data_IF_487944565889
#
_entry.id   IF_487944565889
#
_cell.length_a   1.000
_cell.length_b   1.000
_cell.length_c   1.000
_cell.angle_alpha   90.00
_cell.angle_beta   90.00
_cell.angle_gamma   90.00
#
_symmetry.space_group_name_H-M   'P 1'
#
loop_
_entity.id
_entity.type
_entity.pdbx_description
1 polymer ?
#
# COMPACT_ATOMS: atom_id res chain seq x y z
N UNK A 1 3.61 0.42 26.34
CA UNK A 1 4.06 1.42 25.27
C UNK A 1 3.52 1.64 24.44
N UNK A 2 3.09 3.08 23.82
CA UNK A 2 2.40 3.34 22.81
C UNK A 2 2.55 3.58 21.67
N UNK A 3 2.63 2.80 20.51
CA UNK A 3 3.15 2.38 19.20
C UNK A 3 2.68 3.48 17.66
N UNK A 4 3.87 3.59 16.96
CA UNK A 4 3.49 4.67 16.11
C UNK A 4 2.53 4.38 14.92
N UNK A 5 2.51 3.15 14.41
CA UNK A 5 1.98 2.77 13.80
C UNK A 5 1.08 1.34 14.09
N UNK A 6 -0.06 1.25 14.66
CA UNK A 6 -0.49 -0.11 15.12
C UNK A 6 -1.24 -1.25 13.98
N UNK A 7 -0.91 -2.29 13.56
CA UNK A 7 -1.39 -3.09 12.61
C UNK A 7 -2.96 -2.74 12.30
N UNK A 8 -3.06 -3.19 11.02
CA UNK A 8 -4.72 -3.27 10.76
C UNK A 8 -5.73 -4.07 11.94
N UNK A 9 -5.31 -5.28 12.61
CA UNK A 9 -6.20 -5.90 13.53
C UNK A 9 -6.31 -5.29 14.76
N UNK A 10 -4.62 -4.65 15.56
CA UNK A 10 -5.44 -4.16 16.41
C UNK A 10 -6.04 -2.31 16.34
N UNK A 11 -5.55 -1.84 15.34
CA UNK A 11 -5.95 -0.74 14.60
C UNK A 11 -7.29 -0.36 14.63
N UNK A 12 -8.44 -1.21 14.08
CA UNK A 12 -9.55 -1.63 13.51
C UNK A 12 -10.39 -3.18 14.53
N UNK A 13 -9.79 -3.23 15.94
CA UNK A 13 -10.13 -4.78 16.56
C UNK A 13 -11.72 -4.31 16.93
N UNK A 14 -12.45 -3.13 17.44
CA UNK A 14 -13.08 -2.62 17.57
C UNK A 14 -14.58 -3.22 16.08
N UNK A 15 -14.43 -2.36 15.11
CA UNK A 15 -15.01 -2.76 14.09
C UNK A 15 -14.48 -4.21 13.36
N UNK A 16 -13.70 -4.85 13.21
CA UNK A 16 -13.61 -6.15 13.11
C UNK A 16 -14.14 -7.19 14.56
N UNK A 17 -14.61 -6.49 15.72
CA UNK A 17 -14.95 -7.57 16.53
C UNK A 17 -16.74 -7.19 16.28
N UNK A 18 -17.03 -5.98 15.67
CA UNK A 18 -18.56 -5.89 15.53
C UNK A 18 -18.38 -6.65 14.49
N UNK A 19 -18.18 -6.75 13.40
CA UNK A 19 -18.35 -7.71 12.34
C UNK A 19 -18.28 -9.26 12.39
N UNK A 20 -17.40 -9.58 13.04
CA UNK A 20 -17.22 -11.09 13.70
C UNK A 20 -18.47 -11.18 14.14
N UNK A 21 -19.13 -10.55 14.68
CA UNK A 21 -20.57 -10.60 15.83
C UNK A 21 -21.64 -10.87 14.79
N UNK A 22 -21.43 -9.69 14.27
CA UNK A 22 -22.85 -9.96 13.07
C UNK A 22 -22.55 -10.76 11.81
N UNK A 23 -21.48 -11.36 11.65
CA UNK A 23 -21.38 -12.60 10.47
C UNK A 23 -21.71 -13.74 10.62
N UNK A 24 -22.77 -14.13 10.28
CA UNK A 24 -23.85 -15.32 10.21
C UNK A 24 -23.19 -16.02 8.99
N UNK A 25 -22.55 -15.63 7.95
CA UNK A 25 -22.64 -16.36 6.92
C UNK A 25 -21.45 -17.63 6.80
N UNK A 26 -21.20 -18.40 5.86
CA UNK A 26 -20.24 -19.39 5.71
C UNK A 26 -18.84 -18.90 5.40
N UNK A 27 -17.90 -19.13 6.49
CA UNK A 27 -16.66 -18.79 6.54
C UNK A 27 -15.51 -20.14 5.76
N UNK A 28 -14.57 -19.27 5.22
CA UNK A 28 -13.69 -20.71 4.46
C UNK A 28 -12.56 -21.11 5.34
N UNK A 29 -12.49 -22.35 5.70
CA UNK A 29 -11.67 -22.82 6.34
C UNK A 29 -10.43 -21.48 6.87
N UNK A 30 -10.36 -21.60 7.88
CA UNK A 30 -9.41 -21.03 8.68
C UNK A 30 -9.42 -19.19 8.87
N UNK A 31 -10.62 -19.30 8.15
CA UNK A 31 -10.61 -17.21 7.83
C UNK A 31 -11.85 -17.04 9.65
N UNK A 32 -11.30 -16.05 10.04
CA UNK A 32 -11.66 -14.94 11.03
C UNK A 32 -13.46 -14.68 10.81
N UNK A 33 -13.29 -13.99 9.57
CA UNK A 33 -14.22 -12.89 8.85
C UNK A 33 -14.35 -14.26 7.36
N UNK A 34 -15.96 -13.80 7.10
CA UNK A 34 -16.52 -14.95 5.95
C UNK A 34 -16.10 -13.22 4.72
N UNK A 35 -16.25 -13.90 3.42
CA UNK A 35 -16.09 -13.38 2.41
C UNK A 35 -16.87 -11.77 2.03
N UNK A 36 -17.91 -12.06 2.93
CA UNK A 36 -18.71 -10.75 2.90
C UNK A 36 -18.94 -9.98 3.84
N UNK A 37 -18.66 -10.10 5.22
CA UNK A 37 -17.73 -9.39 6.63
C UNK A 37 -16.39 -9.34 6.07
N UNK A 38 -15.64 -9.60 5.17
CA UNK A 38 -14.51 -9.16 5.03
C UNK A 38 -14.33 -7.80 3.90
N UNK A 39 -15.24 -8.44 2.80
CA UNK A 39 -15.62 -6.94 1.78
C UNK A 39 -16.35 -5.74 2.66
N UNK A 40 -17.15 -6.08 3.40
CA UNK A 40 -17.66 -4.64 4.12
C UNK A 40 -16.87 -4.00 5.22
N UNK A 41 -15.50 -5.16 5.75
CA UNK A 41 -15.20 -4.34 6.41
C UNK A 41 -13.94 -3.53 5.24
N UNK A 42 -13.29 -4.03 4.21
CA UNK A 42 -12.84 -2.82 3.61
C UNK A 42 -13.23 -1.61 3.34
N UNK A 43 -14.21 -2.03 2.59
CA UNK A 43 -15.53 -1.05 2.02
C UNK A 43 -16.36 -0.30 2.71
N UNK A 44 -16.51 -0.36 4.11
CA UNK A 44 -17.46 0.19 5.12
C UNK A 44 -18.85 -0.23 4.66
N UNK A 45 -19.64 0.23 5.50
CA UNK A 45 -21.03 -0.17 5.33
C UNK A 45 -21.82 1.26 5.01
N UNK A 46 -21.13 2.58 5.49
CA UNK A 46 -21.98 3.99 5.30
C UNK A 46 -21.72 4.27 6.71
N UNK A 47 -22.03 3.55 7.99
CA UNK A 47 -22.00 3.36 9.49
C UNK A 47 -21.52 3.50 10.36
N UNK A 48 -21.39 1.72 10.90
CA UNK A 48 -20.48 1.39 11.91
C UNK A 48 -19.03 0.92 11.37
N UNK A 49 -19.03 1.57 10.33
CA UNK A 49 -17.55 0.25 9.83
C UNK A 49 -17.05 1.31 8.44
N UNK A 50 -15.78 1.76 9.33
CA UNK A 50 -15.08 2.95 8.14
C UNK A 50 -14.58 2.21 6.54
N UNK A 51 -14.66 2.98 5.69
CA UNK A 51 -14.07 2.32 4.39
C UNK A 51 -12.31 2.30 4.69
N UNK A 52 -11.66 1.80 4.35
CA UNK A 52 -10.25 1.15 4.71
C UNK A 52 -9.86 1.64 2.77
N UNK A 53 -10.73 1.17 2.05
CA UNK A 53 -10.29 1.15 0.52
C UNK A 53 -11.50 1.72 -0.07
N UNK A 54 -10.66 2.93 -0.91
CA UNK A 54 -12.00 3.64 -1.49
C UNK A 54 -11.48 3.18 -3.05
N UNK A 55 -13.07 2.64 -4.07
CA UNK A 55 -12.91 2.24 -4.84
C UNK A 55 -13.93 1.04 -5.50
N UNK A 56 -13.74 0.29 -6.67
CA UNK A 56 -15.02 -0.07 -6.84
C UNK A 56 -14.93 -1.59 -6.65
N UNK A 57 -16.08 -1.48 -5.54
CA UNK A 57 -16.74 -2.95 -4.95
C UNK A 57 -16.09 -4.28 -5.66
N UNK A 58 -16.16 -4.64 -7.17
CA UNK A 58 -16.00 -5.71 -8.03
C UNK A 58 -14.94 -5.70 -7.59
N UNK A 59 -13.47 -5.14 -7.26
CA UNK A 59 -12.25 -5.26 -7.37
C UNK A 59 -11.75 -6.09 -6.26
N UNK A 60 -12.25 -5.44 -5.04
CA UNK A 60 -12.39 -6.38 -3.72
C UNK A 60 -13.05 -7.09 -3.45
N UNK A 61 -14.14 -7.47 -4.28
CA UNK A 61 -14.89 -8.99 -4.21
C UNK A 61 -14.07 -9.96 -4.98
N UNK A 62 -13.64 -9.73 -5.73
CA UNK A 62 -12.35 -10.57 -6.85
C UNK A 62 -11.13 -10.66 -5.72
N UNK A 63 -10.83 -10.02 -5.07
CA UNK A 63 -9.66 -10.34 -4.33
C UNK A 63 -10.14 -10.97 -2.97
N UNK A 64 -11.06 -11.11 -2.35
CA UNK A 64 -11.46 -11.90 -1.36
C UNK A 64 -12.08 -13.28 -2.01
N UNK A 65 -12.90 -13.21 -2.97
CA UNK A 65 -13.58 -14.64 -4.03
C UNK A 65 -11.78 -14.96 -4.44
N UNK A 66 -10.46 -14.40 -4.91
CA UNK A 66 -9.58 -15.36 -4.97
C UNK A 66 -8.66 -15.94 -4.04
N UNK A 67 -9.21 -15.45 -2.36
CA UNK A 67 -8.41 -15.70 -1.47
C UNK A 67 -9.13 -16.85 -0.69
N UNK A 68 -10.64 -16.25 -0.91
CA UNK A 68 -11.49 -17.84 -0.78
C UNK A 68 -11.08 -18.90 -1.46
N UNK A 69 -10.81 -19.09 -2.16
CA UNK A 69 -9.74 -20.35 -3.17
C UNK A 69 -7.89 -20.48 -2.55
N UNK A 70 -8.09 -21.41 -3.21
CA UNK A 70 -6.82 -21.86 -3.04
C UNK A 70 -5.59 -20.99 -4.07
N UNK A 71 -6.19 -20.04 -4.98
CA UNK A 71 -5.36 -19.27 -5.75
C UNK A 71 -4.63 -18.13 -4.61
N UNK A 72 -3.63 -17.80 -5.09
CA UNK A 72 -2.72 -16.79 -4.32
C UNK A 72 -3.56 -15.21 -5.20
N UNK A 73 -3.42 -14.16 -4.68
CA UNK A 73 -3.54 -12.88 -5.10
C UNK A 73 -2.42 -12.59 -5.24
N UNK A 74 -2.44 -11.33 -6.53
CA UNK A 74 -1.50 -10.16 -6.98
C UNK A 74 -1.84 -9.07 -6.96
N UNK A 75 -1.81 -7.99 -6.07
CA UNK A 75 -2.21 -7.02 -6.30
C UNK A 75 -1.06 -6.22 -7.49
N UNK A 76 -1.70 -5.75 -8.66
CA UNK A 76 -0.67 -5.09 -9.28
C UNK A 76 -1.07 -3.86 -9.26
N UNK A 77 -0.10 -2.25 -9.53
CA UNK A 77 -1.10 -1.11 -10.18
C UNK A 77 0.42 0.01 -9.98
N UNK A 78 0.06 0.86 -10.44
CA UNK A 78 1.33 2.18 -9.93
C UNK A 78 1.25 2.38 -8.78
N UNK A 79 2.51 3.16 -8.53
CA UNK A 79 2.92 3.62 -6.90
C UNK A 79 1.62 4.20 -6.36
N UNK A 80 1.14 3.93 -5.21
CA UNK A 80 0.48 5.18 -4.31
C UNK A 80 -1.00 4.43 -4.69
N UNK A 81 -1.31 3.39 -5.26
CA UNK A 81 -2.44 2.74 -5.85
C UNK A 81 -2.99 1.80 -4.20
N UNK A 82 -2.57 1.98 -2.89
CA UNK A 82 -3.01 1.34 -2.07
C UNK A 82 -2.85 -0.16 -1.56
N UNK A 83 -1.64 -0.48 -2.86
CA UNK A 83 -1.56 -2.51 -2.94
C UNK A 83 -1.18 -3.07 -1.57
N UNK A 84 -0.12 -2.33 -0.90
CA UNK A 84 -0.05 -3.05 0.52
C UNK A 84 -0.73 -2.29 1.62
N UNK A 85 -1.61 -1.47 1.42
CA UNK A 85 -3.11 -1.35 2.49
C UNK A 85 -3.92 -1.92 1.62
N UNK A 86 -4.42 -2.36 1.03
CA UNK A 86 -5.69 -3.38 0.51
C UNK A 86 -4.93 -4.97 1.38
N UNK A 87 -3.64 -5.23 1.19
CA UNK A 87 -2.94 -6.55 1.63
C UNK A 87 -3.01 -6.73 3.06
N UNK A 88 -2.61 -5.68 3.42
CA UNK A 88 -2.63 -5.79 5.19
C UNK A 88 -4.31 -5.55 5.64
N UNK A 89 -5.16 -5.14 5.24
CA UNK A 89 -6.21 -4.67 6.09
C UNK A 89 -7.18 -6.37 5.42
N UNK A 90 -6.69 -7.22 4.11
CA UNK A 90 -7.35 -8.50 3.77
C UNK A 90 -6.36 -9.52 4.78
N UNK A 91 -5.06 -9.40 5.16
CA UNK A 91 -4.50 -10.23 5.61
C UNK A 91 -5.51 -10.18 7.25
N UNK A 92 -5.38 -8.88 7.76
CA UNK A 92 -6.10 -8.65 8.92
C UNK A 92 -7.03 -9.32 9.39
N UNK A 93 -8.22 -8.70 8.54
CA UNK A 93 -9.61 -9.13 8.34
C UNK A 93 -9.80 -10.91 8.19
N UNK A 94 -9.05 -11.77 7.33
CA UNK A 94 -8.59 -13.04 7.09
C UNK A 94 -8.86 -13.67 8.07
N UNK A 95 -7.19 -13.70 8.60
CA UNK A 95 -6.28 -14.49 9.56
C UNK A 95 -6.14 -13.83 10.62
N UNK A 96 -6.54 -12.38 11.15
CA UNK A 96 -6.29 -11.94 12.18
C UNK A 96 -5.16 -11.55 12.74
N UNK A 97 -4.27 -11.16 11.39
CA UNK A 97 -2.57 -11.33 11.46
C UNK A 97 -1.95 -10.53 10.13
N UNK A 98 -1.54 -10.06 10.70
CA UNK A 98 -1.21 -8.97 9.23
C UNK A 98 0.52 -9.10 9.07
N UNK A 99 1.19 -9.26 10.20
CA UNK A 99 2.27 -9.20 10.69
C UNK A 99 3.21 -10.36 9.64
N UNK A 100 2.96 -11.21 8.94
CA UNK A 100 3.65 -12.03 8.49
C UNK A 100 3.62 -11.87 7.19
N UNK A 101 4.90 -11.32 7.14
CA UNK A 101 5.33 -10.28 5.68
C UNK A 101 6.68 -10.61 5.30
N UNK A 102 7.40 -10.64 4.21
CA UNK A 102 8.20 -10.49 2.70
C UNK A 102 8.66 -9.56 2.44
N UNK A 103 9.51 -8.62 2.39
CA UNK A 103 9.64 -7.45 1.79
C UNK A 103 10.15 -7.49 0.99
N UNK A 104 10.04 -7.54 -0.52
CA UNK A 104 10.63 -7.60 -1.85
C UNK A 104 11.94 -6.26 -1.92
N UNK A 105 12.78 -6.25 -2.23
CA UNK A 105 14.39 -6.06 -2.24
C UNK A 105 15.17 -6.71 -3.23
N UNK A 106 15.96 -5.89 -4.00
CA UNK A 106 17.59 -6.56 -4.82
C UNK A 106 18.49 -7.32 -3.47
N UNK A 107 18.12 -7.19 -2.26
CA UNK A 107 18.96 -7.93 -1.35
C UNK A 107 17.93 -9.27 -1.01
N UNK A 108 16.80 -9.18 -0.80
CA UNK A 108 16.04 -10.44 -0.31
C UNK A 108 16.76 -12.13 -0.95
N UNK A 109 16.56 -12.90 0.01
CA UNK A 109 17.27 -13.52 -0.11
C UNK A 109 15.79 -15.19 -0.11
N UNK A 110 16.58 -15.88 -0.41
CA UNK A 110 15.62 -17.16 -0.52
C UNK A 110 15.28 -17.68 1.07
N UNK A 111 15.70 -17.69 2.08
CA UNK A 111 15.83 -17.82 3.27
C UNK A 111 14.23 -17.24 3.94
N UNK A 112 14.29 -15.58 3.56
CA UNK A 112 13.04 -15.02 3.67
C UNK A 112 11.71 -15.35 2.82
N UNK A 113 11.76 -16.18 2.00
CA UNK A 113 10.54 -17.01 1.39
C UNK A 113 10.68 -18.45 2.36
N UNK A 114 11.60 -19.54 2.29
CA UNK A 114 11.20 -20.52 2.69
C UNK A 114 11.85 -20.31 4.27
N UNK A 115 13.29 -20.67 4.68
CA UNK A 115 13.79 -21.02 6.14
C UNK A 115 14.70 -20.43 5.84
N UNK A 116 15.65 -20.14 7.02
CA UNK A 116 17.28 -19.79 7.30
C UNK A 116 17.36 -20.85 8.61
N UNK A 117 19.00 -20.41 8.57
CA UNK A 117 19.17 -21.47 9.84
C UNK A 117 20.02 -20.42 11.16
N UNK A 118 19.85 -21.23 12.29
CA UNK A 118 20.59 -20.59 13.62
C UNK A 118 21.41 -21.38 13.55
N UNK A 119 22.77 -20.93 12.80
CA UNK A 119 23.98 -21.20 13.13
C UNK A 119 24.40 -21.63 14.23
N UNK A 120 24.69 -21.33 15.31
CA UNK A 120 24.78 -21.78 16.19
C UNK A 120 24.37 -23.21 16.93
N UNK A 121 22.77 -23.15 16.68
CA UNK A 121 22.29 -24.38 16.67
C UNK A 121 22.47 -25.34 16.20
N UNK A 122 22.84 -25.11 14.59
CA UNK A 122 23.03 -25.86 13.66
C UNK A 122 24.50 -26.45 13.45
N UNK A 123 25.54 -25.78 14.39
CA UNK A 123 26.89 -26.20 14.61
C UNK A 123 26.69 -27.02 15.66
N UNK A 124 26.12 -26.68 16.94
CA UNK A 124 25.64 -27.72 18.18
C UNK A 124 25.59 -28.57 18.02
N UNK A 125 24.13 -28.69 17.78
CA UNK A 125 23.14 -29.75 17.56
C UNK A 125 22.64 -30.94 16.35
N UNK A 126 23.31 -30.18 14.89
CA UNK A 126 23.21 -30.74 13.48
C UNK A 126 21.73 -30.03 12.83
N UNK A 127 21.47 -30.42 11.77
CA UNK A 127 20.41 -30.47 11.28
C UNK A 127 18.99 -31.12 11.92
N UNK A 128 18.56 -29.59 12.30
CA UNK A 128 17.19 -29.90 13.05
C UNK A 128 16.10 -29.01 13.31
N UNK A 129 14.53 -29.03 13.37
CA UNK A 129 13.93 -28.14 13.44
C UNK A 129 14.05 -27.23 14.36
N UNK A 130 15.20 -27.09 15.43
CA UNK A 130 14.71 -26.17 16.44
C UNK A 130 15.96 -25.51 16.35
N UNK A 131 17.25 -25.76 15.22
CA UNK A 131 18.01 -24.85 14.14
C UNK A 131 17.45 -24.12 13.28
N UNK A 132 16.07 -24.42 13.12
CA UNK A 132 15.24 -24.08 11.43
C UNK A 132 15.06 -22.62 11.98
N UNK A 133 15.10 -21.60 11.09
CA UNK A 133 14.77 -20.29 11.67
C UNK A 133 13.64 -20.12 10.13
N UNK A 134 12.27 -20.70 10.79
CA UNK A 134 10.88 -20.23 9.42
C UNK A 134 10.79 -18.93 9.29
N UNK A 135 10.67 -19.15 8.20
CA UNK A 135 10.22 -18.20 7.14
C UNK A 135 9.23 -17.34 7.91
N UNK A 136 8.48 -15.81 7.36
CA UNK A 136 6.99 -15.56 7.52
C UNK A 136 6.35 -16.22 6.74
N UNK A 137 6.29 -16.91 5.41
CA UNK A 137 5.32 -17.86 4.74
C UNK A 137 5.65 -19.24 5.00
N UNK A 138 6.91 -19.92 5.58
CA UNK A 138 6.62 -21.08 6.72
C UNK A 138 5.46 -21.12 7.62
N UNK A 139 6.03 -20.03 8.50
CA UNK A 139 4.76 -19.57 9.55
C UNK A 139 3.86 -19.82 9.40
N UNK A 140 3.49 -18.95 8.29
CA UNK A 140 1.91 -18.72 7.48
C UNK A 140 1.13 -20.27 6.97
N UNK A 141 2.09 -21.00 6.50
CA UNK A 141 1.98 -22.50 6.17
C UNK A 141 1.54 -22.99 7.39
N UNK A 142 2.57 -23.29 8.08
CA UNK A 142 1.79 -24.15 9.38
C UNK A 142 0.92 -23.85 9.82
N UNK A 143 0.42 -22.41 10.35
CA UNK A 143 -0.40 -21.59 11.00
C UNK A 143 -1.78 -21.23 10.22
N UNK A 144 -1.78 -22.04 9.20
CA UNK A 144 -2.81 -21.39 8.56
C UNK A 144 -3.31 -20.27 8.21
N UNK A 145 -2.45 -19.33 7.85
CA UNK A 145 -2.69 -18.07 7.79
C UNK A 145 -2.78 -16.95 6.44
N UNK A 146 -2.54 -16.01 6.14
CA UNK A 146 -2.00 -15.43 5.01
C UNK A 146 -1.08 -15.08 5.00
N UNK A 147 -0.35 -15.07 3.90
CA UNK A 147 1.73 -14.33 4.23
C UNK A 147 1.29 -13.13 2.93
N UNK A 148 2.46 -12.23 3.13
CA UNK A 148 2.15 -11.05 2.49
C UNK A 148 3.82 -11.12 2.01
N UNK A 149 3.79 -10.64 0.32
CA UNK A 149 4.96 -10.47 -0.27
C UNK A 149 4.60 -9.56 -1.07
N UNK A 150 5.45 -8.49 -0.32
CA UNK A 150 5.40 -7.08 -0.52
C UNK A 150 6.63 -6.39 -1.79
N UNK A 151 6.27 -6.04 -2.88
CA UNK A 151 7.47 -5.60 -3.88
C UNK A 151 8.12 -7.38 -4.79
N UNK A 152 6.88 -7.72 -5.01
CA UNK A 152 7.66 -9.00 -5.34
C UNK A 152 8.45 -9.26 -6.76
N UNK A 153 8.23 -8.05 -7.63
CA UNK A 153 9.23 -8.04 -8.45
C UNK A 153 10.82 -6.95 -8.42
N UNK A 154 10.50 -7.19 -7.38
CA UNK A 154 11.80 -5.81 -6.82
C UNK A 154 13.49 -6.90 -6.32
N UNK A 155 12.67 -8.27 -6.11
CA UNK A 155 13.56 -9.63 -5.68
C UNK A 155 13.89 -9.86 -6.26
N UNK A 156 15.19 -10.43 -6.50
CA UNK A 156 15.50 -11.75 -7.49
C UNK A 156 14.93 -12.67 -8.10
N UNK A 157 15.08 -13.17 -9.23
CA UNK A 157 14.00 -14.27 -9.94
C UNK A 157 14.42 -15.09 -9.42
N UNK A 158 15.45 -15.81 -9.37
CA UNK A 158 15.57 -17.15 -8.18
C UNK A 158 14.38 -17.48 -7.30
N UNK A 159 14.72 -16.45 -6.11
CA UNK A 159 14.45 -15.75 -5.08
C UNK A 159 12.55 -16.22 -5.30
N UNK A 160 12.06 -15.34 -6.11
CA UNK A 160 10.90 -15.57 -6.60
C UNK A 160 10.49 -16.68 -7.13
N UNK A 161 11.23 -17.31 -7.20
CA UNK A 161 10.89 -19.22 -8.12
C UNK A 161 10.40 -20.16 -7.10
N UNK A 162 11.09 -19.50 -5.74
CA UNK A 162 11.22 -20.39 -4.25
C UNK A 162 9.28 -20.44 -4.07
N UNK A 163 8.82 -19.29 -4.55
CA UNK A 163 7.13 -19.32 -4.23
C UNK A 163 6.64 -20.73 -4.97
N UNK A 164 7.29 -20.99 -6.13
CA UNK A 164 6.39 -21.96 -7.36
C UNK A 164 5.81 -23.49 -6.61
N UNK A 165 6.98 -23.52 -5.85
CA UNK A 165 6.23 -25.19 -4.90
C UNK A 165 5.76 -24.75 -3.68
N UNK A 166 5.55 -23.86 -3.46
CA UNK A 166 4.68 -23.06 -2.25
C UNK A 166 3.02 -23.07 -2.62
N UNK A 167 3.09 -22.21 -3.72
CA UNK A 167 1.61 -21.68 -4.57
C UNK A 167 1.50 -22.77 -5.00
N UNK A 168 2.10 -24.08 -5.66
CA UNK A 168 1.69 -24.91 -6.19
C UNK A 168 1.30 -26.63 -5.62
N UNK A 169 2.40 -27.03 -4.63
CA UNK A 169 1.73 -27.79 -3.88
C UNK A 169 1.53 -28.13 -2.42
N UNK A 170 1.39 -26.38 -2.29
CA UNK A 170 1.13 -26.57 -0.98
C UNK A 170 2.54 -26.78 0.24
N UNK A 171 3.43 -27.39 -0.29
CA UNK A 171 4.83 -27.91 0.21
C UNK A 171 5.48 -26.72 0.64
N UNK A 172 6.40 -27.21 1.36
CA UNK A 172 7.77 -26.19 1.78
C UNK A 172 9.05 -27.53 2.04
N UNK A 173 9.97 -28.34 0.87
CA UNK A 173 10.49 -29.07 1.52
C UNK A 173 11.69 -28.61 2.27
N UNK A 174 12.18 -29.64 3.13
CA UNK A 174 13.10 -29.25 3.79
C UNK A 174 13.84 -30.50 3.86
N UNK A 175 15.11 -30.30 2.35
CA UNK A 175 15.98 -31.60 2.43
C UNK A 175 17.21 -31.48 3.29
N UNK A 176 17.70 -30.99 4.24
CA UNK A 176 18.54 -31.09 5.10
C UNK A 176 17.87 -32.37 6.13
N UNK A 177 16.81 -32.40 6.41
CA UNK A 177 15.99 -32.89 7.32
C UNK A 177 15.40 -34.28 6.76
N UNK A 178 15.29 -34.48 5.51
CA UNK A 178 14.04 -35.60 4.73
C UNK A 178 12.68 -35.27 5.14
N UNK A 179 12.23 -33.77 5.19
CA UNK A 179 10.85 -33.63 5.53
C UNK A 179 10.97 -32.39 4.76
N UNK A 180 9.52 -31.89 5.41
CA UNK A 180 8.74 -31.10 4.60
C UNK A 180 7.70 -30.06 5.45
N UNK A 181 6.97 -29.08 5.39
CA UNK A 181 6.05 -28.03 5.98
C UNK A 181 4.89 -28.29 5.05
N UNK A 182 3.82 -28.77 5.54
CA UNK A 182 2.30 -28.88 4.25
C UNK A 182 1.53 -27.77 5.31
N UNK A 183 0.90 -26.73 4.33
CA UNK A 183 0.22 -25.42 4.35
C UNK A 183 -1.26 -26.24 5.28
N UNK A 184 -1.17 -25.78 6.19
CA UNK A 184 -2.71 -25.42 6.97
C UNK A 184 -3.86 -25.03 6.19
N UNK A 185 -5.16 -25.75 6.31
CA UNK A 185 -6.50 -25.07 6.28
C UNK A 185 -6.46 -23.70 6.34
N UNK A 186 -6.59 -22.57 5.32
CA UNK A 186 -6.52 -20.90 5.90
C UNK A 186 -4.90 -20.33 4.92
N UNK A 187 -4.04 -21.12 5.03
CA UNK A 187 -3.17 -20.53 4.06
C UNK A 187 -3.18 -19.78 2.76
N UNK A 188 -2.75 -18.50 2.45
CA UNK A 188 -2.68 -18.55 1.10
C UNK A 188 -1.74 -16.59 0.70
N UNK A 189 -1.54 -16.47 -0.31
CA UNK A 189 -0.61 -15.80 -0.21
C UNK A 189 -1.25 -14.37 -1.33
N UNK A 190 -1.35 -13.01 -0.48
CA UNK A 190 -1.14 -11.78 -0.83
C UNK A 190 0.18 -11.35 -1.48
N UNK A 191 0.64 -10.78 -3.13
CA UNK A 191 2.02 -10.43 -3.63
C UNK A 191 1.90 -8.94 -3.71
N UNK A 192 2.26 -8.01 -3.72
CA UNK A 192 2.33 -6.86 -4.61
C UNK A 192 3.09 -6.61 -5.51
N UNK A 193 2.74 -6.01 -6.58
CA UNK A 193 3.63 -5.31 -7.88
C UNK A 193 3.58 -4.37 -8.41
N UNK A 194 4.85 -3.14 -8.65
CA UNK A 194 4.37 -2.43 -9.33
C UNK A 194 4.43 -2.61 -11.38
N UNK A 195 3.45 -1.92 -11.81
CA UNK A 195 3.36 -2.02 -13.16
C UNK A 195 4.99 -1.21 -14.15
N UNK A 196 5.47 -0.63 -13.31
CA UNK A 196 5.57 0.43 -14.37
C UNK A 196 7.19 0.94 -14.03
N UNK A 197 7.61 0.06 -12.71
CA UNK A 197 9.22 0.05 -12.00
C UNK A 197 10.16 -0.37 -13.82
N UNK A 198 11.14 0.96 -13.70
CA UNK A 198 12.57 0.54 -14.53
C UNK A 198 12.88 -0.25 -13.54
N UNK A 199 13.83 -1.52 -14.23
CA UNK A 199 14.82 -2.31 -13.32
C UNK A 199 13.90 -3.18 -12.07
N UNK A 200 13.18 -3.52 -12.16
CA UNK A 200 12.25 -4.78 -11.84
C UNK A 200 12.28 -6.14 -12.36
N UNK A 201 12.77 -7.11 -12.04
CA UNK A 201 12.95 -8.50 -12.19
C UNK A 201 11.29 -9.08 -12.94
N UNK A 202 11.05 -9.61 -14.22
CA UNK A 202 9.91 -9.90 -14.64
C UNK A 202 9.80 -11.20 -13.75
N UNK A 203 8.29 -11.48 -13.08
CA UNK A 203 7.59 -12.32 -12.96
C UNK A 203 7.60 -13.74 -14.35
N UNK A 204 8.57 -14.70 -13.82
CA UNK A 204 8.75 -16.25 -14.79
C UNK A 204 6.76 -16.61 -15.01
N UNK A 205 6.60 -16.71 -16.38
CA UNK A 205 5.26 -17.01 -17.08
C UNK A 205 4.89 -18.32 -16.10
N UNK A 206 5.76 -19.23 -14.71
CA UNK A 206 5.69 -20.29 -14.50
C UNK A 206 4.66 -19.53 -13.23
N UNK A 207 5.38 -18.90 -12.22
CA UNK A 207 5.16 -17.97 -11.14
C UNK A 207 3.61 -17.29 -11.74
N UNK A 208 3.87 -16.31 -12.73
CA UNK A 208 2.25 -15.40 -13.34
C UNK A 208 1.29 -16.17 -12.72
N UNK A 209 1.05 -17.71 -13.88
CA UNK A 209 0.12 -18.57 -14.08
C UNK A 209 -0.41 -19.01 -12.26
N UNK A 210 0.03 -18.78 -10.97
CA UNK A 210 -0.13 -19.16 -9.42
C UNK A 210 -0.98 -18.19 -9.23
N UNK A 211 -0.77 -16.94 -9.73
CA UNK A 211 -1.55 -15.91 -9.23
C UNK A 211 -2.62 -15.56 -10.10
N UNK A 212 -3.77 -15.22 -9.05
CA UNK A 212 -5.14 -14.69 -10.34
C UNK A 212 -4.30 -12.55 -9.62
N UNK A 213 -4.31 -11.92 -10.67
CA UNK A 213 -4.16 -10.81 -11.05
C UNK A 213 -5.39 -9.83 -10.99
N UNK A 214 -5.26 -9.18 -9.98
CA UNK A 214 -5.94 -7.45 -9.78
C UNK A 214 -5.37 -6.63 -9.62
N UNK A 215 -5.85 -6.07 -11.02
CA UNK A 215 -5.37 -4.52 -11.20
C UNK A 215 -6.24 -3.32 -10.19
N UNK A 216 -5.58 -2.86 -9.31
CA UNK A 216 -5.44 -1.61 -8.23
C UNK A 216 -5.62 -0.10 -9.49
N UNK A 217 -6.76 0.65 -9.99
CA UNK A 217 -6.66 1.59 -10.57
C UNK A 217 -6.34 2.69 -9.58
N UNK A 218 -5.77 3.86 -10.52
CA UNK A 218 -5.93 5.35 -10.02
C UNK A 218 -7.14 5.85 -9.23
N UNK A 219 -7.34 6.80 -8.57
CA UNK A 219 -9.03 6.89 -8.04
C UNK A 219 -9.36 7.69 -9.32
N UNK A 220 -10.88 7.62 -9.75
CA UNK A 220 -11.05 7.84 -11.08
C UNK A 220 -11.71 9.49 -11.64
N UNK A 221 -12.06 9.88 -9.56
CA UNK A 221 -12.37 11.59 -10.06
C UNK A 221 -10.99 12.50 -8.75
N UNK A 222 -11.04 13.26 -9.15
CA UNK A 222 -10.36 14.57 -7.70
C UNK A 222 -11.19 14.27 -6.39
N UNK A 223 -12.82 14.16 -6.49
CA UNK A 223 -13.07 13.99 -5.37
C UNK A 223 -12.74 12.89 -4.54
N UNK A 224 -12.92 11.44 -5.25
CA UNK A 224 -12.48 10.00 -4.63
C UNK A 224 -10.99 10.05 -4.22
N UNK A 225 -10.20 11.20 -5.10
CA UNK A 225 -8.34 11.17 -4.35
C UNK A 225 -8.69 12.12 -3.10
N UNK A 226 -9.13 13.38 -3.39
CA UNK A 226 -9.37 14.19 -2.13
C UNK A 226 -9.77 13.52 -0.93
N UNK A 227 -11.07 12.79 -1.21
CA UNK A 227 -11.42 11.94 -0.13
C UNK A 227 -10.67 11.18 0.94
N UNK A 228 -9.53 10.37 -0.24
CA UNK A 228 -8.49 9.04 0.40
C UNK A 228 -7.50 10.04 1.13
N UNK A 229 -6.94 11.44 0.37
CA UNK A 229 -5.84 11.93 1.70
C UNK A 229 -6.83 12.94 2.61
N UNK A 230 -8.18 13.18 2.43
CA UNK A 230 -8.38 14.27 3.60
C UNK A 230 -8.71 12.89 4.68
N UNK A 231 -9.21 11.73 4.60
CA UNK A 231 -9.11 10.61 5.47
C UNK A 231 -7.73 10.70 5.89
N UNK A 232 -6.83 10.47 5.77
CA UNK A 232 -5.69 9.55 5.99
C UNK A 232 -5.06 10.61 6.66
N UNK A 233 -4.94 12.14 6.14
CA UNK A 233 -4.25 12.83 6.72
C UNK A 233 -4.62 13.31 7.95
N UNK A 234 -6.22 13.48 8.29
CA UNK A 234 -6.70 13.23 9.62
C UNK A 234 -6.39 12.02 10.12
N UNK A 235 -6.44 10.75 10.02
CA UNK A 235 -6.01 10.02 10.99
C UNK A 235 -4.41 9.89 11.20
N UNK A 236 -3.70 10.40 10.40
CA UNK A 236 -1.93 10.74 10.44
C UNK A 236 -1.77 11.70 11.66
N UNK A 237 -2.65 13.08 11.42
CA UNK A 237 -2.86 14.20 12.16
C UNK A 237 -2.84 13.53 13.94
N UNK A 238 -3.78 12.54 13.90
CA UNK A 238 -4.29 12.47 15.84
C UNK A 238 -3.30 11.56 15.60
N UNK A 239 -2.27 10.41 15.22
CA UNK A 239 -1.73 9.63 15.68
C UNK A 239 -0.39 10.42 15.85
N UNK A 240 -0.29 11.65 15.34
CA UNK A 240 1.25 12.62 15.60
C UNK A 240 0.56 13.41 16.47
N UNK A 241 0.22 13.39 17.22
CA UNK A 241 -0.33 14.39 18.20
C UNK A 241 -0.89 16.11 17.53
N UNK A 242 -0.96 16.21 16.19
CA UNK A 242 -0.79 17.38 15.68
C UNK A 242 -2.09 17.82 16.51
N UNK A 243 -2.22 19.35 16.76
CA UNK A 243 -2.94 20.22 16.86
C UNK A 243 -3.98 20.42 15.59
N UNK A 244 -5.48 20.38 16.15
CA UNK A 244 -6.38 20.63 15.43
C UNK A 244 -5.82 22.01 14.55
N UNK A 245 -5.82 21.39 13.32
CA UNK A 245 -5.38 22.86 12.38
C UNK A 245 -6.87 23.07 11.34
N UNK A 246 -7.46 24.46 11.13
CA UNK A 246 -8.65 24.17 9.95
C UNK A 246 -7.85 23.85 8.82
N UNK A 247 -7.80 22.39 8.28
CA UNK A 247 -7.11 21.97 7.28
C UNK A 247 -7.90 22.28 5.91
N UNK A 248 -8.08 23.37 5.66
CA UNK A 248 -8.51 23.63 4.40
C UNK A 248 -8.65 22.66 3.23
N UNK A 249 -10.20 21.92 3.11
CA UNK A 249 -10.24 21.29 1.73
C UNK A 249 -9.64 21.62 0.81
N UNK A 250 -9.56 23.14 0.81
CA UNK A 250 -9.11 23.73 -0.63
C UNK A 250 -7.85 23.71 -0.57
N UNK A 251 -6.70 23.19 -0.13
CA UNK A 251 -5.71 23.34 0.17
C UNK A 251 -4.59 21.67 -0.11
N UNK A 252 -6.05 20.74 -0.04
CA UNK A 252 -5.65 19.16 -0.03
C UNK A 252 -6.36 18.98 -1.84
N UNK A 253 -7.91 19.74 -1.96
CA UNK A 253 -8.19 19.86 -3.61
C UNK A 253 -6.89 20.70 -4.16
N UNK A 254 -6.28 21.46 -4.13
CA UNK A 254 -5.46 22.39 -4.56
C UNK A 254 -3.98 21.33 -4.94
N UNK A 255 -3.45 20.68 -4.34
CA UNK A 255 -2.52 19.47 -4.23
C UNK A 255 -2.92 18.31 -5.16
N UNK A 256 -4.13 17.62 -4.91
CA UNK A 256 -4.30 16.99 -5.55
C UNK A 256 -5.05 17.39 -7.13
N UNK A 257 -5.51 18.60 -7.04
CA UNK A 257 -5.06 19.08 -8.65
C UNK A 257 -4.01 19.29 -9.52
N UNK A 258 -3.32 19.40 -8.96
CA UNK A 258 -1.83 19.91 -9.12
C UNK A 258 -1.31 18.61 -9.89
N UNK A 259 -1.02 17.61 -8.81
CA UNK A 259 -1.06 16.24 -9.12
C UNK A 259 -0.93 15.47 -10.53
N UNK A 260 -2.80 15.63 -10.25
CA UNK A 260 -3.74 14.43 -11.02
C UNK A 260 -3.33 15.73 -12.50
N UNK A 261 -3.25 16.52 -12.73
CA UNK A 261 -2.74 17.34 -14.10
C UNK A 261 -1.44 17.07 -14.75
N UNK A 262 -0.66 16.99 -13.80
CA UNK A 262 0.54 16.83 -13.98
C UNK A 262 0.74 15.39 -14.32
N UNK A 263 -0.34 14.17 -13.52
CA UNK A 263 0.11 12.61 -13.61
C UNK A 263 -0.72 12.78 -15.23
N UNK A 264 -1.58 13.28 -15.48
CA UNK A 264 -2.66 13.10 -16.98
C UNK A 264 -1.88 13.74 -18.05
N UNK A 265 -1.27 14.65 -17.76
CA UNK A 265 -0.62 15.35 -18.97
C UNK A 265 -1.17 16.00 -19.60
N UNK A 266 -2.51 16.94 -18.41
CA UNK A 266 -3.50 17.83 -19.22
C UNK A 266 -4.68 18.51 -17.96
N UNK A 267 -4.77 19.65 -18.16
CA UNK A 267 -5.59 20.28 -16.77
C UNK A 267 -6.77 19.61 -16.89
N UNK A 268 -7.76 19.52 -15.85
CA UNK A 268 -8.89 18.61 -15.42
C UNK A 268 -10.36 18.76 -15.91
N UNK A 269 -10.29 20.59 -16.97
CA UNK A 269 -10.79 21.42 -17.61
C UNK A 269 -10.72 20.51 -19.04
N UNK A 270 -9.56 19.71 -19.39
CA UNK A 270 -9.28 19.26 -20.46
C UNK A 270 -8.68 20.26 -21.62
N UNK A 271 -8.51 21.06 -21.39
CA UNK A 271 -8.42 22.50 -22.14
C UNK A 271 -6.85 22.55 -22.48
N UNK A 272 -5.75 22.35 -21.55
CA UNK A 272 -4.39 23.02 -21.27
C UNK A 272 -3.41 21.86 -21.24
N UNK A 273 -3.16 21.26 -22.63
CA UNK A 273 -1.71 20.14 -22.16
C UNK A 273 -0.17 20.41 -21.31
N UNK A 274 -0.19 19.93 -21.03
CA UNK A 274 1.17 19.82 -19.56
C UNK A 274 1.86 18.51 -19.44
N UNK A 275 2.98 19.31 -19.49
CA UNK A 275 4.53 17.88 -19.40
C UNK A 275 4.15 17.59 -17.94
N UNK A 276 4.44 15.98 -18.19
CA UNK A 276 4.66 15.40 -17.39
C UNK A 276 6.00 15.30 -16.84
N UNK A 277 6.48 14.86 -15.17
CA UNK A 277 7.50 15.42 -14.38
C UNK A 277 7.76 13.57 -14.58
N UNK A 278 8.85 13.15 -14.18
CA UNK A 278 9.76 12.09 -14.15
C UNK A 278 8.64 11.29 -12.81
N UNK A 279 8.73 11.98 -11.79
CA UNK A 279 7.90 11.50 -10.84
C UNK A 279 6.50 10.82 -10.81
N UNK A 280 6.11 10.07 -9.95
CA UNK A 280 4.79 8.92 -9.96
C UNK A 280 3.40 9.90 -9.70
N UNK A 281 3.67 11.42 -9.06
CA UNK A 281 2.59 11.65 -8.59
C UNK A 281 1.51 11.23 -7.68
N UNK A 282 1.82 10.43 -6.75
CA UNK A 282 0.76 9.53 -6.65
C UNK A 282 -0.10 10.09 -5.03
N UNK A 283 -1.30 9.56 -5.01
CA UNK A 283 -2.29 10.13 -4.08
C UNK A 283 -1.26 9.42 -2.32
N UNK A 284 -0.42 9.08 -2.12
CA UNK A 284 0.85 9.23 -1.04
C UNK A 284 1.92 10.24 -0.81
N UNK A 285 1.92 10.99 -1.93
CA UNK A 285 2.94 11.76 -2.74
C UNK A 285 1.86 13.22 -1.93
N UNK A 286 0.65 13.29 -2.21
CA UNK A 286 -0.49 14.02 -1.73
C UNK A 286 -0.26 14.08 -0.41
N UNK A 287 -0.63 12.87 0.48
CA UNK A 287 -0.65 13.03 1.64
C UNK A 287 0.91 13.48 2.17
N UNK A 288 1.62 12.93 1.71
CA UNK A 288 2.92 13.40 2.82
C UNK A 288 2.94 14.98 2.62
N UNK A 289 3.03 15.77 1.56
CA UNK A 289 3.00 17.02 1.36
C UNK A 289 2.10 17.92 2.14
N UNK A 290 1.06 17.29 2.35
CA UNK A 290 -0.19 17.95 3.28
C UNK A 290 0.07 17.69 4.53
N UNK A 291 0.31 16.42 5.17
CA UNK A 291 0.91 15.87 6.43
C UNK A 291 2.13 17.09 6.59
N UNK A 292 3.16 17.34 6.12
CA UNK A 292 4.08 17.99 5.98
C UNK A 292 3.96 19.74 6.86
N UNK A 293 2.88 19.87 5.46
CA UNK A 293 2.14 21.23 5.84
C UNK A 293 1.13 21.58 6.52
N UNK A 294 1.24 20.41 7.40
CA UNK A 294 0.19 20.94 8.65
C UNK A 294 0.58 20.81 9.50
N UNK A 295 1.92 20.17 9.60
CA UNK A 295 3.05 20.03 10.91
C UNK A 295 3.62 21.81 10.96
N UNK A 296 3.91 21.63 9.67
CA UNK A 296 4.79 23.58 9.64
C UNK A 296 3.68 24.65 9.99
N UNK A 297 2.47 24.71 9.52
CA UNK A 297 1.39 25.44 10.24
C UNK A 297 1.20 25.19 11.76
N UNK A 298 1.29 24.24 11.75
CA UNK A 298 0.77 23.87 13.07
C UNK A 298 1.85 24.18 14.63
N UNK A 299 3.45 23.89 13.94
CA UNK A 299 4.29 24.02 14.43
C UNK A 299 5.40 25.72 14.70
N UNK A 300 5.13 25.88 13.45
CA UNK A 300 5.98 27.07 13.01
C UNK A 300 4.68 28.43 12.52
N UNK A 301 3.59 28.03 12.06
CA UNK A 301 2.54 29.03 12.16
C UNK A 301 1.49 29.17 12.73
N UNK A 302 0.62 29.84 12.72
CA UNK A 302 -0.41 30.32 13.42
C UNK A 302 -1.97 28.98 13.63
N UNK A 303 -1.92 27.73 12.86
CA UNK A 303 -2.48 26.77 12.59
C UNK A 303 -3.06 26.28 11.32
N UNK A 304 -2.95 27.79 10.65
CA UNK A 304 -3.58 27.64 9.64
C UNK A 304 -3.09 27.01 8.52
N UNK A 305 -3.74 26.39 7.51
CA UNK A 305 -2.50 25.73 6.57
C UNK A 305 -2.69 26.38 4.95
N UNK A 306 -1.94 27.14 4.66
CA UNK A 306 -1.19 28.07 3.50
C UNK A 306 -1.00 27.50 2.42
N UNK A 307 -1.09 28.09 1.74
CA UNK A 307 -0.05 27.72 0.13
C UNK A 307 1.47 27.46 0.09
N UNK A 308 1.87 28.51 1.20
CA UNK A 308 3.18 28.72 1.38
C UNK A 308 3.92 27.07 2.22
N UNK A 309 2.71 26.63 2.96
CA UNK A 309 3.42 25.28 3.80
C UNK A 309 3.33 24.08 2.85
N UNK A 310 2.72 23.93 1.76
CA UNK A 310 2.45 23.02 0.89
C UNK A 310 3.39 23.15 -0.53
N UNK A 311 3.82 24.75 -0.81
CA UNK A 311 4.86 24.79 -1.67
C UNK A 311 5.92 23.90 -1.82
N UNK A 312 6.75 23.86 -1.01
CA UNK A 312 8.09 23.32 -0.85
C UNK A 312 7.66 21.65 -0.85
N UNK A 313 7.00 21.21 -0.43
CA UNK A 313 6.83 20.05 -0.41
C UNK A 313 5.88 19.56 -1.94
N UNK A 314 5.24 20.32 -2.73
CA UNK A 314 4.97 20.61 -3.92
C UNK A 314 5.83 20.26 -4.90
N UNK A 315 7.01 21.17 -4.68
CA UNK A 315 7.84 21.44 -5.48
C UNK A 315 9.00 20.28 -5.59
N UNK A 316 9.14 19.93 -4.23
CA UNK A 316 9.81 18.25 -3.70
C UNK A 316 9.31 17.14 -4.41
N UNK A 317 8.41 17.00 -4.44
CA UNK A 317 7.67 15.83 -5.55
C UNK A 317 7.73 15.96 -6.51
N UNK A 318 7.70 17.27 -7.16
CA UNK A 318 7.17 17.28 -8.73
C UNK A 318 8.45 16.85 -9.18
N UNK A 319 9.61 17.81 -8.39
CA UNK A 319 11.15 18.08 -9.22
C UNK A 319 11.68 17.08 -8.53
N UNK A 320 12.20 15.76 -8.73
CA UNK A 320 12.83 14.50 -8.43
C UNK A 320 13.61 14.75 -9.77
N UNK A 321 13.91 15.14 -10.75
CA UNK A 321 15.07 15.33 -11.32
C UNK A 321 15.29 17.19 -11.46
N UNK A 322 16.64 17.32 -11.62
CA UNK A 322 16.70 18.54 -11.13
C UNK A 322 16.74 19.63 -12.21
N UNK A 323 16.70 19.07 -13.83
CA UNK A 323 17.03 19.66 -14.73
C UNK A 323 15.82 19.68 -15.52
N UNK A 324 15.40 18.31 -15.91
CA UNK A 324 14.01 18.19 -16.77
C UNK A 324 12.69 18.54 -16.24
N UNK A 325 12.83 18.06 -14.65
CA UNK A 325 11.47 17.78 -14.13
C UNK A 325 11.26 19.59 -13.74
N UNK A 326 12.38 20.58 -13.58
CA UNK A 326 12.14 21.89 -12.85
C UNK A 326 11.81 22.28 -14.06
N UNK A 327 12.18 22.35 -15.80
CA UNK A 327 11.47 22.60 -16.60
C UNK A 327 10.05 22.61 -16.85
N UNK A 328 9.67 21.53 -16.66
CA UNK A 328 8.14 20.84 -16.31
C UNK A 328 7.12 21.83 -14.97
N UNK A 329 7.81 21.90 -14.24
CA UNK A 329 6.83 22.58 -13.17
C UNK A 329 6.59 24.01 -13.61
N UNK A 330 7.69 24.66 -13.77
CA UNK A 330 8.15 26.60 -14.11
C UNK A 330 7.10 26.49 -15.54
N UNK A 331 7.13 25.64 -16.33
CA UNK A 331 6.31 25.88 -17.85
C UNK A 331 4.42 25.57 -17.08
N UNK A 332 4.30 24.46 -15.83
CA UNK A 332 3.07 24.34 -15.77
C UNK A 332 2.81 25.87 -14.48
N UNK A 333 3.92 26.05 -13.73
CA UNK A 333 3.66 27.43 -12.69
C UNK A 333 3.03 28.98 -14.07
N UNK A 334 3.71 28.92 -15.12
CA UNK A 334 3.57 30.19 -16.02
C UNK A 334 1.77 30.27 -16.59
N UNK A 335 1.87 28.99 -17.12
CA UNK A 335 0.97 28.85 -18.16
C UNK A 335 -0.74 28.55 -17.58
N UNK A 336 -0.61 27.58 -16.33
CA UNK A 336 -1.70 27.25 -15.80
C UNK A 336 -2.01 27.56 -14.56
N UNK A 337 -0.94 27.58 -13.52
CA UNK A 337 -1.10 28.23 -12.20
C UNK A 337 -1.43 29.49 -11.68
N UNK A 338 -0.36 30.65 -12.78
CA UNK A 338 -0.54 32.04 -13.45
C UNK A 338 -2.28 32.84 -13.67
N UNK A 339 -2.81 31.37 -14.41
CA UNK A 339 -3.82 32.12 -15.30
C UNK A 339 -4.91 32.15 -14.13
N UNK A 340 -5.13 30.97 -13.25
CA UNK A 340 -6.34 30.96 -11.69
C UNK A 340 -6.06 32.11 -10.96
N UNK A 341 -7.47 32.72 -11.14
CA UNK A 341 -7.23 34.07 -10.17
C UNK A 341 -6.95 33.89 -8.67
N UNK A 342 -7.56 32.87 -8.83
CA UNK A 342 -7.50 32.26 -6.91
C UNK A 342 -6.54 31.43 -6.69
N UNK A 343 -5.32 31.29 -7.04
CA UNK A 343 -4.39 30.56 -7.30
C UNK A 343 -3.01 31.31 -6.74
N UNK A 344 -3.09 32.50 -6.65
CA UNK A 344 -2.20 33.86 -6.39
C UNK A 344 -1.21 33.74 -5.35
N UNK A 345 -1.67 33.60 -4.29
CA UNK A 345 -1.03 33.21 -3.23
C UNK A 345 -0.27 32.18 -3.58
N UNK A 346 -0.55 31.09 -4.06
CA UNK A 346 -0.08 29.75 -4.44
C UNK A 346 1.20 29.81 -5.43
N UNK A 347 0.97 30.63 -6.60
CA UNK A 347 1.72 30.93 -7.22
C UNK A 347 2.94 31.50 -7.03
N UNK A 348 2.85 32.78 -5.74
CA UNK A 348 3.67 33.27 -5.39
C UNK A 348 4.79 32.65 -4.64
N UNK A 349 4.01 31.62 -3.97
CA UNK A 349 4.74 31.02 -2.55
C UNK A 349 5.58 29.57 -3.62
N UNK A 350 5.31 29.37 -4.59
CA UNK A 350 5.68 27.94 -5.38
C UNK A 350 7.02 28.72 -5.94
N UNK A 351 6.92 30.11 -6.37
CA UNK A 351 7.82 31.13 -7.05
C UNK A 351 9.02 31.32 -6.12
N UNK A 352 8.77 31.00 -4.73
CA UNK A 352 9.54 31.30 -4.13
C UNK A 352 10.89 30.48 -3.62
N UNK A 353 9.83 29.18 -3.39
CA UNK A 353 10.74 27.92 -3.33
C UNK A 353 11.51 27.12 -4.06
N UNK A 354 11.10 27.22 -5.57
CA UNK A 354 11.24 26.60 -7.18
C UNK A 354 12.93 26.65 -7.74
#
# INVERSE_FOLDING_TARGET
MTVLRPHAEDQYAEELAVLAKDDDRPRPPGWKLSPWAVTTYILGDGERITPKYVGARRIVEVAVATLATDRALLLLGVPGTAKTWLSEHLAAAISGDSTLLVQGTAGTAEEAVRYGWNYARLLAEGPSFEALTPSPVMRAMAEGRVARVEELTRMPSDVQDALITVLSEKTLPIPELNREVQAQRGFNVIATANDRDRGVNELSSALRRRFNTVVLPVPATAEEEVDIVARRVAQLGRSLELPETTTGLAEIRRVVTVFRELRAGVTEDGRTKVKSPSGTLSTAEAISVLTNGIALAAHFGDGVLRPSDVAAGIVGAVVQEPVSDRVVWREYLETVVRERSDWRDFYRACREVS
#
